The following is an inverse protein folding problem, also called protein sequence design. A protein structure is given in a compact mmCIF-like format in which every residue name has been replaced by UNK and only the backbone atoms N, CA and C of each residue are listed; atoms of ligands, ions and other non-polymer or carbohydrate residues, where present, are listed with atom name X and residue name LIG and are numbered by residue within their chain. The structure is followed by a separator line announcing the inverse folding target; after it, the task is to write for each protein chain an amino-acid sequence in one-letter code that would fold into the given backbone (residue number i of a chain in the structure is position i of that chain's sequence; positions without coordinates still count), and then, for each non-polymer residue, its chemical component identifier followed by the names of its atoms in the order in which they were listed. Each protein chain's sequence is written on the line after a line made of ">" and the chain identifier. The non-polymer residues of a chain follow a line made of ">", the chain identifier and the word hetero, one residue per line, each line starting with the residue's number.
data_IF_624444194027
#
_entry.id   IF_624444194027
#
_cell.length_a   1.000
_cell.length_b   1.000
_cell.length_c   1.000
_cell.angle_alpha   90.00
_cell.angle_beta   90.00
_cell.angle_gamma   90.00
#
_symmetry.space_group_name_H-M   'P 1'
#
loop_
_entity.id
_entity.type
_entity.pdbx_description
1 polymer ?
#
# COMPACT_ATOMS: atom_id res chain seq x y z
N UNK A 1 -5.54 8.47 -7.90
CA UNK A 1 -6.61 8.83 -7.27
C UNK A 1 -7.00 7.69 -6.39
N UNK A 2 -7.60 6.60 -6.91
CA UNK A 2 -8.71 5.55 -6.43
C UNK A 2 -8.14 5.35 -4.81
N UNK A 3 -6.42 5.51 -5.11
CA UNK A 3 -5.16 5.04 -3.23
C UNK A 3 -6.41 5.92 -2.23
N UNK A 4 -6.77 7.23 -2.57
CA UNK A 4 -7.28 7.71 -1.53
C UNK A 4 -8.77 6.61 -0.70
N UNK A 5 -9.31 6.42 -1.65
CA UNK A 5 -10.70 5.53 -1.08
C UNK A 5 -9.69 4.61 -0.48
N UNK A 6 -9.55 3.67 -1.18
CA UNK A 6 -8.89 1.73 -0.99
C UNK A 6 -7.69 1.98 0.30
N UNK A 7 -7.04 3.25 0.16
CA UNK A 7 -5.85 3.02 1.55
C UNK A 7 -6.84 3.17 2.75
N UNK A 8 -7.56 4.41 2.64
CA UNK A 8 -8.05 4.95 3.84
C UNK A 8 -9.22 4.10 4.54
N UNK A 9 -10.24 3.56 3.55
CA UNK A 9 -11.37 2.87 4.08
C UNK A 9 -11.33 1.29 3.83
N UNK A 10 -10.51 0.73 2.87
CA UNK A 10 -10.18 -0.58 2.76
C UNK A 10 -8.61 -1.01 3.28
N UNK A 11 -7.56 -0.62 3.22
CA UNK A 11 -6.01 -1.05 3.23
C UNK A 11 -6.04 -1.04 5.27
N UNK A 12 -6.07 0.30 5.26
CA UNK A 12 -6.20 0.22 6.92
C UNK A 12 -7.18 -0.61 7.68
N UNK A 13 -8.46 -0.92 7.21
CA UNK A 13 -9.57 -1.80 7.63
C UNK A 13 -8.64 -3.29 7.52
N UNK A 14 -8.47 -3.88 6.52
CA UNK A 14 -8.42 -5.24 5.86
C UNK A 14 -6.80 -5.40 5.75
N UNK A 15 -5.26 -4.15 6.53
CA UNK A 15 -4.08 -4.89 6.51
C UNK A 15 -3.85 -6.15 7.23
N UNK A 16 -2.72 -6.44 6.87
CA UNK A 16 -2.17 -7.62 7.11
C UNK A 16 -3.28 -8.60 7.12
N UNK A 17 -4.33 -9.06 6.25
CA UNK A 17 -5.53 -9.77 6.02
C UNK A 17 -5.30 -10.38 4.57
N UNK A 18 -6.10 -12.06 3.76
CA UNK A 18 -6.17 -12.14 2.82
C UNK A 18 -6.55 -11.05 2.21
N UNK A 19 -8.02 -10.43 2.25
CA UNK A 19 -8.78 -9.33 1.79
C UNK A 19 -8.34 -7.91 1.41
N UNK A 20 -7.01 -7.95 2.32
CA UNK A 20 -5.83 -6.22 1.82
C UNK A 20 -5.35 -7.16 0.78
N UNK A 21 -5.50 -6.32 -0.67
CA UNK A 21 -4.54 -6.25 -2.26
C UNK A 21 -2.94 -5.57 -1.80
N UNK A 22 -3.29 -5.07 -1.25
CA UNK A 22 -1.80 -4.12 -0.30
C UNK A 22 -0.90 -5.06 0.60
N UNK A 23 -1.40 -5.65 1.10
CA UNK A 23 -0.22 -6.73 1.92
C UNK A 23 -0.22 -7.93 1.22
N UNK A 24 1.41 -7.84 1.09
CA UNK A 24 2.12 -9.28 0.44
C UNK A 24 1.82 -10.27 0.89
N UNK A 25 1.91 -11.40 0.45
CA UNK A 25 1.88 -12.31 0.71
C UNK A 25 3.26 -13.09 1.06
N UNK A 26 3.46 -14.24 1.84
CA UNK A 26 4.87 -15.05 2.15
C UNK A 26 5.27 -15.27 0.63
N UNK A 27 6.54 -15.29 0.42
CA UNK A 27 7.10 -15.66 -0.78
C UNK A 27 6.44 -15.63 -2.09
N UNK A 28 5.28 -14.52 -1.92
CA UNK A 28 4.77 -13.76 -3.20
C UNK A 28 5.90 -12.63 -3.58
N UNK A 29 6.42 -13.24 -5.17
CA UNK A 29 7.51 -12.19 -5.60
C UNK A 29 7.17 -10.85 -5.75
N UNK A 30 7.79 -9.87 -6.01
CA UNK A 30 7.24 -8.30 -6.37
C UNK A 30 6.58 -8.19 -7.70
N UNK A 31 7.25 -8.98 -8.32
CA UNK A 31 6.26 -9.06 -9.69
C UNK A 31 5.16 -9.81 -10.24
N UNK A 32 4.23 -10.69 -9.06
CA UNK A 32 3.34 -11.15 -8.74
C UNK A 32 2.29 -10.26 -7.71
N UNK A 33 3.57 -9.65 -7.23
CA UNK A 33 2.20 -8.77 -5.82
C UNK A 33 1.55 -7.86 -6.86
N UNK A 34 2.13 -7.09 -8.21
CA UNK A 34 1.82 -6.13 -8.94
C UNK A 34 0.90 -6.00 -9.66
N UNK A 35 0.12 -7.03 -10.54
CA UNK A 35 -0.65 -7.35 -10.76
C UNK A 35 -1.76 -7.11 -9.89
N UNK A 36 -1.70 -8.28 -8.83
CA UNK A 36 -2.89 -8.60 -7.99
C UNK A 36 -3.26 -7.22 -7.17
N UNK A 37 -2.15 -5.98 -6.37
CA UNK A 37 -2.20 -4.89 -5.79
C UNK A 37 -3.06 -3.67 -6.93
N UNK A 38 -2.33 -3.43 -7.90
CA UNK A 38 -2.83 -2.57 -8.81
C UNK A 38 -4.50 -2.66 -9.01
N UNK A 39 -4.93 -4.12 -9.91
CA UNK A 39 -6.29 -4.85 -10.08
C UNK A 39 -6.85 -4.17 -8.68
N UNK A 40 -6.71 -5.57 -8.23
CA UNK A 40 -7.45 -5.40 -7.06
C UNK A 40 -7.89 -4.16 -5.94
N UNK A 41 -6.84 -3.02 -5.76
CA UNK A 41 -7.20 -1.93 -4.91
C UNK A 41 -8.37 -1.04 -6.03
N UNK A 42 -8.03 -1.09 -7.05
CA UNK A 42 -8.59 -0.01 -8.32
C UNK A 42 -10.29 -1.03 -7.95
N UNK A 43 -9.98 -2.23 -8.25
CA UNK A 43 -11.82 -3.00 -7.69
C UNK A 43 -12.22 -2.68 -6.30
N UNK A 44 -11.49 -2.62 -5.28
CA UNK A 44 -11.91 -2.24 -3.99
C UNK A 44 -12.16 -1.03 -4.17
N UNK A 45 -12.08 -0.41 -4.49
CA UNK A 45 -11.65 1.12 -4.55
C UNK A 45 -13.54 1.56 -4.89
N UNK A 46 -13.89 1.71 -6.41
CA UNK A 46 -15.10 1.17 -6.89
C UNK A 46 -15.98 0.03 -5.80
N UNK A 47 -15.83 -0.78 -5.04
CA UNK A 47 -16.43 -1.38 -4.51
C UNK A 47 -17.04 -0.47 -3.38
N UNK A 48 -15.88 0.26 -2.63
CA UNK A 48 -15.78 0.48 -1.13
C UNK A 48 -16.87 1.96 -1.45
N UNK A 49 -17.26 2.47 -2.66
CA UNK A 49 -17.53 4.11 -2.92
C UNK A 49 -19.07 3.74 -3.39
N UNK A 50 -19.13 2.59 -3.97
CA UNK A 50 -20.50 2.40 -4.89
C UNK A 50 -21.12 1.71 -3.01
N UNK A 51 -20.89 1.14 -1.98
CA UNK A 51 -21.09 0.80 -0.88
C UNK A 51 -21.36 1.71 -0.30
N UNK A 52 -21.05 2.93 -0.12
CA UNK A 52 -21.33 4.63 0.64
C UNK A 52 -22.44 5.03 0.33
N UNK A 53 -22.24 5.23 -1.49
CA UNK A 53 -23.22 5.81 -1.71
C UNK A 53 -24.54 5.45 -1.20
N UNK A 54 -24.46 3.46 -1.51
CA UNK A 54 -25.98 2.87 -1.36
C UNK A 54 -26.62 3.44 0.01
N UNK A 55 -25.42 3.47 1.18
CA UNK A 55 -25.79 3.74 2.63
C UNK A 55 -26.79 4.76 2.44
N UNK A 56 -25.87 5.86 2.09
CA UNK A 56 -26.25 7.20 1.37
C UNK A 56 -27.74 7.44 0.63
N UNK A 57 -28.21 6.43 0.38
CA UNK A 57 -29.54 6.36 -0.56
C UNK A 57 -28.93 7.17 -1.74
N UNK A 58 -27.92 6.56 -1.93
CA UNK A 58 -27.26 7.76 -3.79
C UNK A 58 -27.37 6.47 -5.07
N UNK A 59 -27.68 7.05 -5.68
CA UNK A 59 -27.70 6.21 -7.20
C UNK A 59 -25.66 6.23 -7.39
N UNK A 60 -25.10 4.62 -7.68
CA UNK A 60 -23.81 4.49 -7.89
C UNK A 60 -23.47 5.36 -9.15
N UNK A 61 -24.12 5.78 -10.31
CA UNK A 61 -23.75 6.60 -11.58
C UNK A 61 -24.54 7.72 -11.34
N UNK A 62 -23.51 8.80 -10.88
CA UNK A 62 -23.98 9.99 -10.24
C UNK A 62 -22.51 10.58 -9.81
N UNK A 63 -22.89 12.25 -9.85
CA UNK A 63 -22.36 12.99 -9.64
C UNK A 63 -21.52 12.71 -8.18
N UNK A 64 -22.03 12.20 -7.27
CA UNK A 64 -21.89 12.03 -6.06
C UNK A 64 -20.60 10.92 -5.77
N UNK A 65 -20.04 10.44 -6.80
CA UNK A 65 -19.16 8.62 -7.05
C UNK A 65 -18.02 9.72 -7.13
N UNK A 66 -17.20 9.64 -6.34
CA UNK A 66 -15.71 10.14 -6.63
C UNK A 66 -15.25 9.01 -7.13
N UNK A 67 -15.22 8.25 -7.51
CA UNK A 67 -14.41 7.12 -8.46
C UNK A 67 -14.57 7.67 -10.21
N UNK A 68 -16.19 8.30 -10.51
CA UNK A 68 -15.89 8.83 -11.47
C UNK A 68 -15.51 9.65 -11.72
N UNK A 69 -15.36 11.05 -11.19
CA UNK A 69 -14.64 12.24 -10.76
C UNK A 69 -13.31 11.67 -10.74
N UNK A 70 -12.32 10.82 -10.16
CA UNK A 70 -11.02 10.29 -10.34
C UNK A 70 -10.89 10.08 -11.70
N UNK A 71 -11.21 9.23 -13.05
CA UNK A 71 -11.41 8.82 -13.70
C UNK A 71 -11.23 9.87 -14.82
N UNK A 72 -12.33 10.40 -14.92
CA UNK A 72 -12.65 12.39 -15.27
C UNK A 72 -11.19 12.63 -15.22
N UNK A 73 -11.06 13.42 -14.15
CA UNK A 73 -9.83 14.26 -14.11
C UNK A 73 -8.55 13.42 -14.41
N UNK A 74 -8.66 12.38 -14.15
CA UNK A 74 -7.28 12.02 -14.71
C UNK A 74 -6.70 11.71 -16.00
N UNK A 75 -8.06 11.17 -16.63
CA UNK A 75 -8.21 11.46 -18.17
C UNK A 75 -8.18 12.55 -19.14
N UNK A 76 -9.13 13.83 -18.87
CA UNK A 76 -8.51 15.14 -19.15
C UNK A 76 -7.12 15.58 -18.76
N UNK A 77 -6.67 15.32 -17.48
CA UNK A 77 -5.38 15.62 -17.08
C UNK A 77 -4.01 15.53 -18.17
N UNK A 78 -4.52 13.89 -18.64
CA UNK A 78 -3.75 13.02 -19.54
C UNK A 78 -3.68 13.69 -20.80
N UNK A 79 -5.31 13.81 -21.21
CA UNK A 79 -5.21 14.56 -22.57
C UNK A 79 -5.12 16.07 -22.52
N UNK A 80 -4.87 16.95 -21.03
CA UNK A 80 -4.56 17.99 -21.87
C UNK A 80 -3.02 18.62 -21.86
N UNK A 81 -2.05 17.06 -20.92
CA UNK A 81 -0.78 17.34 -21.30
C UNK A 81 -0.73 16.51 -23.20
N UNK A 82 -1.56 16.17 -23.84
CA UNK A 82 -1.47 15.81 -24.86
C UNK A 82 -1.41 16.91 -25.94
N UNK A 83 -2.31 17.35 -25.43
CA UNK A 83 -3.15 18.44 -26.27
C UNK A 83 -1.99 19.63 -26.40
N UNK A 84 -1.42 19.99 -25.20
CA UNK A 84 -0.81 21.48 -25.14
C UNK A 84 0.84 21.25 -25.55
N UNK A 85 1.29 19.80 -24.61
CA UNK A 85 2.46 19.83 -25.00
C UNK A 85 3.20 18.60 -25.56
N UNK A 86 2.09 17.82 -26.39
CA UNK A 86 1.99 16.83 -27.47
C UNK A 86 2.26 15.32 -26.93
N UNK A 87 2.33 14.36 -28.17
CA UNK A 87 2.12 13.18 -27.75
C UNK A 87 3.47 12.80 -27.10
N UNK A 88 4.76 13.26 -27.38
CA UNK A 88 5.62 12.50 -26.98
C UNK A 88 5.84 12.51 -25.24
N UNK A 89 5.28 13.88 -25.03
CA UNK A 89 5.58 14.51 -23.54
C UNK A 89 4.35 13.53 -23.06
N UNK A 90 3.38 13.73 -23.14
CA UNK A 90 2.05 13.06 -23.28
C UNK A 90 2.75 11.41 -23.02
N UNK A 91 3.54 10.51 -23.43
CA UNK A 91 3.70 9.08 -22.61
C UNK A 91 5.28 9.54 -21.88
N UNK A 92 5.89 10.37 -22.16
CA UNK A 92 6.56 10.62 -20.84
C UNK A 92 5.90 10.54 -19.63
N UNK A 93 5.09 11.16 -19.52
CA UNK A 93 4.17 11.48 -18.36
C UNK A 93 3.17 9.90 -17.79
N UNK A 94 3.25 9.66 -19.24
CA UNK A 94 2.12 8.08 -18.38
C UNK A 94 4.01 7.20 -18.21
N UNK A 95 4.65 7.45 -18.72
CA UNK A 95 5.37 6.49 -18.26
C UNK A 95 6.31 6.23 -16.83
N UNK A 96 6.49 7.92 -16.13
CA UNK A 96 6.76 8.39 -15.17
C UNK A 96 5.74 7.69 -13.94
N UNK A 97 4.70 8.13 -14.88
CA UNK A 97 3.42 7.59 -13.91
C UNK A 97 3.42 6.50 -13.90
N UNK A 98 3.14 5.54 -14.12
CA UNK A 98 4.04 3.89 -14.05
C UNK A 98 4.71 3.86 -13.24
N UNK A 99 5.91 3.93 -13.65
CA UNK A 99 6.94 4.16 -12.66
C UNK A 99 6.73 4.73 -10.82
N UNK A 100 6.13 5.48 -11.05
CA UNK A 100 5.46 6.16 -9.85
C UNK A 100 4.58 4.84 -9.05
N UNK A 101 3.71 4.53 -9.68
CA UNK A 101 2.58 3.37 -9.12
C UNK A 101 3.57 2.26 -8.85
N UNK A 102 5.02 1.86 -9.75
CA UNK A 102 5.44 0.96 -9.46
C UNK A 102 6.36 0.97 -8.23
N UNK A 103 6.42 1.98 -8.24
CA UNK A 103 7.36 2.79 -6.51
C UNK A 103 6.43 2.70 -5.30
N UNK A 104 5.57 2.89 -5.36
CA UNK A 104 4.23 3.08 -4.59
C UNK A 104 4.20 1.67 -3.58
N UNK A 105 3.98 0.52 -4.85
CA UNK A 105 3.77 -0.80 -4.93
C UNK A 105 5.15 -1.22 -3.75
N UNK A 106 6.30 -0.96 -5.07
CA UNK A 106 7.19 -1.75 -4.14
C UNK A 106 7.45 -1.19 -2.29
N UNK A 107 6.81 -0.38 -2.32
CA UNK A 107 6.92 0.40 -0.83
C UNK A 107 5.65 -0.25 0.05
N UNK A 108 4.58 -0.58 -0.16
CA UNK A 108 3.51 -1.44 0.04
C UNK A 108 3.98 -2.98 0.22
N UNK A 109 4.96 -3.15 -0.79
CA UNK A 109 5.10 -4.65 -0.72
C UNK A 109 5.96 -5.01 0.61
N UNK A 110 7.07 -3.75 0.41
CA UNK A 110 8.64 -4.07 1.81
C UNK A 110 7.97 -4.09 2.89
N UNK A 111 6.62 -3.12 3.26
CA UNK A 111 5.86 -2.80 4.10
C UNK A 111 4.63 -4.05 4.93
N UNK A 112 4.10 -4.51 4.03
CA UNK A 112 3.35 -5.34 4.66
C UNK A 112 4.05 -6.74 4.26
N UNK A 113 5.36 -7.23 3.80
CA UNK A 113 5.52 -8.64 3.41
C UNK A 113 5.12 -9.70 4.27
N UNK A 114 4.69 -10.92 4.54
CA UNK A 114 4.78 -11.59 5.01
C UNK A 114 4.03 -11.78 6.06
N UNK A 115 3.27 -10.76 6.62
CA UNK A 115 2.95 -10.43 8.69
C UNK A 115 1.44 -10.71 7.86
N UNK A 116 1.07 -10.94 8.87
CA UNK A 116 -0.62 -11.63 8.77
C UNK A 116 -1.15 -11.54 10.92
N UNK A 117 -2.35 -11.01 10.44
CA UNK A 117 -3.16 -10.70 11.37
C UNK A 117 -3.88 -12.12 11.52
N UNK A 118 -4.38 -12.47 12.93
CA UNK A 118 -5.21 -13.90 13.06
C UNK A 118 -6.40 -13.57 12.54
N UNK A 119 -6.56 -14.73 12.08
CA UNK A 119 -8.43 -14.95 12.11
C UNK A 119 -8.81 -15.42 13.36
N UNK A 120 -9.92 -14.93 13.35
CA UNK A 120 -10.65 -14.80 14.34
C UNK A 120 -11.95 -15.59 14.69
N UNK A 121 -12.85 -15.46 13.56
CA UNK A 121 -13.95 -15.98 13.00
C UNK A 121 -13.59 -15.87 11.43
N UNK A 122 -14.62 -16.85 10.55
CA UNK A 122 -14.54 -16.59 9.31
C UNK A 122 -14.63 -15.20 8.81
N UNK A 123 -13.79 -14.57 8.09
CA UNK A 123 -13.76 -13.18 7.68
C UNK A 123 -13.56 -12.08 8.58
N UNK A 124 -13.56 -12.17 10.47
CA UNK A 124 -13.48 -11.43 11.13
C UNK A 124 -11.85 -11.52 11.73
N UNK A 125 -10.82 -10.63 11.97
CA UNK A 125 -9.64 -10.68 11.93
C UNK A 125 -9.17 -9.67 13.49
N UNK A 126 -8.07 -10.13 14.43
CA UNK A 126 -7.71 -9.54 15.21
C UNK A 126 -7.43 -7.93 14.62
N UNK A 127 -7.54 -7.06 15.74
CA UNK A 127 -7.19 -5.75 15.60
C UNK A 127 -5.78 -5.04 14.79
N UNK A 128 -5.56 -4.45 14.02
CA UNK A 128 -4.50 -3.97 13.48
C UNK A 128 -3.66 -3.36 14.86
N UNK A 129 -2.41 -3.58 14.62
CA UNK A 129 -1.47 -3.91 15.78
C UNK A 129 0.10 -2.81 14.94
N UNK A 130 1.14 -3.01 15.86
CA UNK A 130 2.41 -2.37 15.44
C UNK A 130 2.99 -3.71 14.43
N UNK A 131 3.54 -4.99 15.20
CA UNK A 131 3.46 -6.02 14.86
C UNK A 131 3.33 -6.52 13.24
N UNK A 132 1.97 -6.17 12.81
CA UNK A 132 1.49 -6.29 11.42
C UNK A 132 1.96 -5.26 10.43
N UNK A 133 3.16 -4.76 10.27
CA UNK A 133 3.62 -3.92 9.13
C UNK A 133 5.24 -3.76 9.71
N UNK A 134 5.98 -3.87 8.62
CA UNK A 134 7.20 -3.62 8.68
C UNK A 134 7.71 -1.97 8.63
N UNK A 135 8.52 -1.65 10.05
CA UNK A 135 8.85 -0.15 10.29
C UNK A 135 10.24 -0.15 10.18
N UNK A 136 10.96 1.14 9.92
CA UNK A 136 12.20 1.47 9.82
C UNK A 136 12.19 3.18 10.17
N UNK A 137 13.51 2.78 11.16
CA UNK A 137 13.67 3.96 12.29
C UNK A 137 14.76 4.98 11.54
N UNK A 138 15.59 4.47 10.31
CA UNK A 138 16.91 5.11 9.91
C UNK A 138 16.42 6.55 9.71
N UNK A 139 17.06 7.42 10.12
CA UNK A 139 17.01 9.06 10.10
C UNK A 139 17.10 9.92 8.66
N UNK A 140 17.58 9.44 7.56
CA UNK A 140 17.49 9.80 6.60
C UNK A 140 16.30 9.08 5.73
N UNK A 141 16.00 7.97 6.13
CA UNK A 141 14.47 7.14 5.39
C UNK A 141 13.36 8.55 6.10
N UNK A 142 13.69 8.27 7.42
CA UNK A 142 12.19 9.52 8.15
C UNK A 142 12.35 10.91 7.23
N UNK A 143 13.40 11.41 7.29
CA UNK A 143 13.12 12.52 6.83
C UNK A 143 13.34 12.53 4.88
N UNK A 144 13.26 11.38 4.37
CA UNK A 144 13.02 12.02 2.75
C UNK A 144 11.98 11.05 2.35
N UNK A 145 11.09 10.42 3.06
CA UNK A 145 9.78 9.99 3.25
C UNK A 145 8.70 10.68 3.82
N UNK A 146 9.12 11.63 4.70
CA UNK A 146 8.00 12.32 5.93
C UNK A 146 7.72 11.52 6.68
N UNK A 147 8.59 10.89 7.54
CA UNK A 147 8.32 9.80 9.12
C UNK A 147 7.22 8.49 8.20
N UNK A 148 7.08 8.39 6.77
CA UNK A 148 6.26 7.17 6.28
C UNK A 148 7.20 5.82 7.36
N UNK A 149 8.75 6.22 6.93
CA UNK A 149 9.20 4.47 7.80
C UNK A 149 8.44 4.23 9.20
N UNK A 150 7.93 5.35 9.95
CA UNK A 150 7.43 4.96 11.19
C UNK A 150 5.69 4.00 10.52
N UNK A 151 5.78 3.20 9.49
CA UNK A 151 4.27 2.86 9.03
C UNK A 151 3.69 2.18 10.16
N UNK A 152 4.17 1.16 11.20
CA UNK A 152 3.69 0.23 12.19
C UNK A 152 2.61 1.48 13.20
N UNK A 153 3.03 2.49 13.12
CA UNK A 153 1.94 3.65 14.31
C UNK A 153 1.15 4.25 13.28
N UNK A 154 1.53 4.44 12.01
CA UNK A 154 0.32 4.63 11.03
C UNK A 154 -0.64 3.64 10.95
N UNK A 155 -0.16 2.12 10.58
CA UNK A 155 -1.74 1.22 10.82
C UNK A 155 -2.15 1.15 12.10
N UNK A 156 -1.21 1.15 13.43
CA UNK A 156 -2.18 1.09 14.31
C UNK A 156 -2.91 2.59 14.66
N UNK A 157 -2.62 3.36 14.54
CA UNK A 157 -3.24 4.66 14.75
C UNK A 157 -3.05 5.65 13.45
N UNK A 158 -4.05 5.23 12.39
CA UNK A 158 -4.35 5.53 11.27
C UNK A 158 -4.96 7.57 11.32
N UNK A 159 -5.17 7.86 12.08
CA UNK A 159 -5.95 9.02 12.71
C UNK A 159 -4.62 9.92 13.23
N UNK A 160 -3.17 9.79 13.41
CA UNK A 160 -2.56 10.33 13.48
C UNK A 160 -1.37 11.19 12.90
N UNK A 161 -1.78 12.22 12.59
CA UNK A 161 -0.95 13.17 11.71
C UNK A 161 0.85 12.47 11.57
N UNK A 162 1.28 12.48 10.48
CA UNK A 162 2.60 12.05 9.79
C UNK A 162 3.40 12.62 11.08
N UNK A 163 3.55 13.73 11.34
CA UNK A 163 4.71 14.21 11.65
C UNK A 163 4.76 14.08 13.06
N UNK A 164 3.86 13.27 13.75
CA UNK A 164 4.07 12.77 15.34
C UNK A 164 4.31 11.81 15.58
N UNK A 165 3.59 10.56 14.39
CA UNK A 165 4.38 9.24 13.82
C UNK A 165 4.88 8.87 15.42
N UNK A 166 4.83 7.52 16.00
CA UNK A 166 6.05 7.10 17.18
C UNK A 166 6.34 5.78 16.37
N UNK A 167 7.83 5.83 17.26
CA UNK A 167 8.49 4.29 16.96
C UNK A 167 7.92 3.39 18.03
N UNK A 168 7.80 1.91 17.80
CA UNK A 168 7.20 0.99 18.73
C UNK A 168 8.70 0.09 18.66
N UNK A 169 8.94 0.70 20.14
CA UNK A 169 10.73 -1.12 19.81
C UNK A 169 9.91 -2.53 19.55
N UNK A 170 8.73 -3.19 19.96
CA UNK A 170 8.29 -4.22 19.43
C UNK A 170 8.03 -4.15 17.90
N UNK A 171 7.68 -3.20 17.34
CA UNK A 171 7.44 -3.34 15.80
C UNK A 171 8.57 -4.06 15.17
N UNK A 172 8.02 -4.76 14.10
CA UNK A 172 9.38 -5.63 13.11
C UNK A 172 9.99 -4.62 12.23
N UNK A 173 11.43 -4.64 12.21
CA UNK A 173 12.28 -3.88 11.48
C UNK A 173 12.35 -4.38 10.25
N UNK A 174 12.64 -3.32 9.30
CA UNK A 174 12.99 -3.55 8.05
C UNK A 174 14.83 -3.60 8.13
N UNK A 175 15.82 -5.18 7.68
CA UNK A 175 17.07 -5.01 7.87
C UNK A 175 17.94 -3.78 7.15
N UNK A 176 17.35 -3.63 6.64
CA UNK A 176 18.35 -2.47 5.55
C UNK A 176 17.75 -1.02 5.32
N UNK A 177 16.42 -0.85 6.08
CA UNK A 177 15.85 -0.10 5.63
C UNK A 177 14.82 0.41 4.31
N UNK A 178 13.95 1.40 3.71
CA UNK A 178 13.47 1.80 2.44
C UNK A 178 14.62 0.95 1.03
N UNK A 179 15.65 1.78 0.98
CA UNK A 179 16.37 2.17 -0.06
C UNK A 179 16.77 0.57 -0.55
N UNK A 180 17.43 -0.02 0.70
CA UNK A 180 17.89 -1.27 0.40
C UNK A 180 17.07 -2.34 0.26
N UNK A 181 15.79 -2.23 1.32
CA UNK A 181 14.79 -3.12 0.99
C UNK A 181 14.38 -3.06 -0.33
N UNK A 182 13.92 -2.10 -0.91
CA UNK A 182 13.02 -1.68 -2.53
C UNK A 182 14.01 -2.44 -3.54
N UNK A 183 15.21 -2.22 -3.16
CA UNK A 183 16.45 -2.79 -4.33
C UNK A 183 16.17 -4.36 -4.66
N UNK A 184 16.69 -4.64 -2.86
CA UNK A 184 16.16 -6.13 -2.63
C UNK A 184 14.89 -7.09 -3.03
N UNK A 185 14.04 -6.02 -3.26
CA UNK A 185 12.46 -6.68 -3.39
C UNK A 185 12.65 -7.13 -4.78
N UNK A 186 13.47 -6.48 -5.79
CA UNK A 186 13.69 -6.91 -7.38
C UNK A 186 14.31 -8.28 -7.84
N UNK A 187 15.36 -8.74 -6.34
CA UNK A 187 15.51 -9.89 -6.69
C UNK A 187 15.56 -10.73 -5.55
N UNK A 188 13.91 -11.39 -5.95
CA UNK A 188 13.32 -12.10 -5.22
C UNK A 188 13.80 -13.58 -3.96
N UNK A 189 15.08 -14.35 -4.50
CA UNK A 189 15.37 -15.21 -4.07
C UNK A 189 16.40 -14.67 -2.68
N UNK A 190 17.38 -13.55 -3.37
CA UNK A 190 17.26 -13.10 -1.85
C UNK A 190 16.60 -12.18 -1.06
N UNK A 191 15.94 -11.96 -0.97
CA UNK A 191 14.60 -10.69 -0.50
C UNK A 191 14.22 -11.70 0.29
N UNK A 192 13.77 -13.01 -0.09
CA UNK A 192 13.14 -13.80 1.03
C UNK A 192 14.18 -14.55 2.03
N UNK A 193 15.49 -14.64 1.64
CA UNK A 193 16.71 -15.28 2.05
C UNK A 193 16.63 -14.47 3.69
N UNK A 194 16.67 -12.95 3.07
CA UNK A 194 16.79 -11.97 4.74
C UNK A 194 15.29 -11.82 5.13
N UNK A 195 14.25 -11.83 4.49
CA UNK A 195 12.93 -11.65 5.41
C UNK A 195 12.76 -12.91 6.15
N UNK A 196 13.21 -13.91 5.53
CA UNK A 196 13.09 -15.30 6.52
C UNK A 196 14.04 -15.47 7.67
N UNK A 197 15.17 -14.71 7.16
CA UNK A 197 15.81 -14.62 8.61
C UNK A 197 15.36 -13.38 9.53
N UNK A 198 15.41 -12.83 8.92
CA UNK A 198 14.16 -11.17 9.72
C UNK A 198 13.12 -11.98 10.43
N UNK A 199 12.44 -12.30 9.84
CA UNK A 199 11.08 -12.82 10.58
C UNK A 199 11.24 -13.76 11.65
N UNK A 200 12.06 -14.82 11.34
CA UNK A 200 12.72 -15.70 12.82
C UNK A 200 13.34 -14.69 13.54
N UNK A 201 13.95 -13.91 13.88
CA UNK A 201 14.60 -13.20 14.44
C UNK A 201 13.18 -12.74 15.32
N UNK A 202 12.12 -12.48 14.88
CA UNK A 202 10.93 -11.86 15.55
C UNK A 202 9.98 -12.76 15.37
N UNK A 203 10.35 -13.87 16.00
CA UNK A 203 9.40 -15.39 15.98
C UNK A 203 8.01 -15.24 15.23
N UNK A 204 8.40 -14.75 14.02
CA UNK A 204 7.12 -14.90 13.37
C UNK A 204 7.24 -16.33 12.29
N UNK A 205 6.32 -17.02 12.91
CA UNK A 205 6.39 -18.35 12.43
C UNK A 205 6.17 -18.61 10.37
N UNK A 206 7.28 -18.87 9.47
CA UNK A 206 7.06 -18.57 8.02
C UNK A 206 6.99 -20.20 7.85
N UNK A 207 5.18 -20.21 7.60
CA UNK A 207 4.77 -21.51 6.90
C UNK A 207 4.61 -21.71 5.66
#
# INVERSE_FOLDING_TARGET
>A
MHFIIEHNKGHHKRVATHDDPSSARLRESLFAFYPRTIVMSYLSAWHIENNDLRKAGKPMISIYNEMIWFAIIQIAFIALIGWFLGITIMLYYMAAAILGIGLLETVNYIEHYGLRRKELEPGKFERAMPEHSWNSNHLVGRMMLFELSRHSDHHYLASRKYQILRHHDDAPQMPTGYPGMMILAHFPPLFFYLMDKQMKKYGIVVQ
#
